data_IF_867366634595
#
_entry.id   IF_867366634595
#
_cell.length_a   1.000
_cell.length_b   1.000
_cell.length_c   1.000
_cell.angle_alpha   90.00
_cell.angle_beta   90.00
_cell.angle_gamma   90.00
#
_symmetry.space_group_name_H-M   'P 1'
#
loop_
_entity.id
_entity.type
_entity.pdbx_description
1 polymer ?
#
# COMPACT_ATOMS: atom_id res chain seq x y z
N UNK A 1 -1.96 1.21 -21.14
CA UNK A 1 -1.96 1.38 -19.71
C UNK A 1 -3.61 1.81 -19.24
N UNK A 2 -3.76 1.24 -18.03
CA UNK A 2 -5.24 1.94 -17.76
C UNK A 2 -5.09 2.77 -17.12
N UNK A 3 -4.39 2.98 -16.25
CA UNK A 3 -3.69 3.51 -15.51
C UNK A 3 -3.19 5.07 -15.78
N UNK A 4 -3.97 5.87 -16.04
CA UNK A 4 -3.82 7.34 -16.78
C UNK A 4 -2.59 8.20 -15.91
N UNK A 5 -2.22 9.10 -16.82
CA UNK A 5 -1.43 9.98 -16.65
C UNK A 5 -1.05 10.64 -15.56
N UNK A 6 -0.21 10.74 -14.78
CA UNK A 6 -0.30 11.11 -13.62
C UNK A 6 -1.07 10.80 -12.07
N UNK A 7 -1.01 9.57 -12.44
CA UNK A 7 -2.36 8.93 -11.51
C UNK A 7 -1.77 8.70 -10.06
N UNK A 8 -2.23 8.52 -9.09
CA UNK A 8 -1.35 8.04 -7.75
C UNK A 8 -2.06 6.34 -7.27
N UNK A 9 -1.35 5.44 -7.43
CA UNK A 9 -1.72 4.38 -7.59
C UNK A 9 -1.66 4.08 -5.79
N UNK A 10 -2.29 3.54 -4.66
CA UNK A 10 -1.98 3.36 -3.51
C UNK A 10 -2.31 2.34 -2.99
N UNK A 11 -1.51 1.78 -2.42
CA UNK A 11 -0.74 0.10 -2.07
C UNK A 11 -1.26 0.24 -0.53
N UNK A 12 -2.34 -0.42 0.08
CA UNK A 12 -2.12 -0.90 1.47
C UNK A 12 -2.87 -2.28 1.93
N UNK A 13 -2.47 -2.12 3.55
CA UNK A 13 -2.86 -4.02 4.05
C UNK A 13 -2.21 -3.63 4.85
N UNK A 14 -1.01 -5.20 5.86
CA UNK A 14 -0.68 -5.81 6.62
C UNK A 14 0.84 -5.17 6.58
N UNK A 15 1.45 -6.42 7.13
CA UNK A 15 2.63 -6.19 7.47
C UNK A 15 3.77 -6.33 5.75
N UNK A 16 2.93 -7.07 5.21
CA UNK A 16 3.47 -8.06 3.59
C UNK A 16 3.33 -6.44 2.57
N UNK A 17 2.76 -5.74 2.88
CA UNK A 17 2.71 -4.24 1.99
C UNK A 17 3.78 -3.34 2.86
N UNK A 18 3.70 -3.39 4.04
CA UNK A 18 4.15 -2.45 4.77
C UNK A 18 5.80 -2.43 4.44
N UNK A 19 6.28 -3.65 5.07
CA UNK A 19 7.80 -3.65 4.92
C UNK A 19 8.79 -3.25 5.07
N UNK A 20 8.80 -2.33 6.12
CA UNK A 20 9.42 -1.29 6.84
C UNK A 20 9.68 -0.05 5.86
N UNK A 21 8.21 0.60 5.17
CA UNK A 21 7.93 1.45 4.52
C UNK A 21 8.23 2.44 5.17
N UNK A 22 9.17 3.82 5.32
CA UNK A 22 8.86 5.36 5.22
C UNK A 22 7.63 6.09 5.59
N UNK A 23 7.84 6.61 6.90
CA UNK A 23 6.48 7.13 7.90
C UNK A 23 7.11 8.58 7.66
N UNK A 24 6.01 9.32 7.56
CA UNK A 24 4.55 9.57 6.71
C UNK A 24 5.08 9.16 5.49
N UNK A 25 3.84 8.27 5.02
CA UNK A 25 4.05 7.59 3.28
C UNK A 25 4.43 9.01 2.13
N UNK A 26 5.53 8.58 2.18
CA UNK A 26 6.26 9.50 0.65
C UNK A 26 6.07 9.64 -0.38
N UNK A 27 6.24 9.68 -1.27
CA UNK A 27 6.06 9.49 -2.79
C UNK A 27 6.68 8.93 -3.38
N UNK A 28 6.75 8.63 -4.48
CA UNK A 28 7.63 7.16 -4.95
C UNK A 28 8.89 7.56 -5.52
N UNK A 29 9.86 7.20 -3.84
CA UNK A 29 11.18 6.71 -4.34
C UNK A 29 11.56 4.59 -3.95
N UNK A 30 11.88 4.28 -4.39
CA UNK A 30 11.95 2.93 -4.15
C UNK A 30 12.39 1.93 -2.75
N UNK A 31 13.54 3.47 -2.24
CA UNK A 31 13.70 2.88 -0.94
C UNK A 31 12.58 2.82 0.56
N UNK A 32 11.90 4.47 -0.29
CA UNK A 32 10.57 4.96 0.80
C UNK A 32 9.51 4.13 0.97
N UNK A 33 9.51 3.17 -0.18
CA UNK A 33 8.21 2.23 -0.15
C UNK A 33 8.59 0.77 0.36
N UNK A 34 9.45 0.48 1.01
CA UNK A 34 9.60 -0.62 1.86
C UNK A 34 10.21 -1.95 1.63
N UNK A 35 10.42 -2.92 2.08
CA UNK A 35 11.33 -3.86 1.04
C UNK A 35 10.45 -4.96 0.51
N UNK A 36 9.00 -4.86 0.88
CA UNK A 36 7.92 -5.62 0.13
C UNK A 36 7.93 -6.02 -1.82
N UNK A 37 6.64 -6.02 -1.73
CA UNK A 37 6.33 -6.45 -3.47
C UNK A 37 6.32 -4.86 -3.91
N UNK A 38 5.83 -3.95 -2.82
CA UNK A 38 5.53 -1.99 -3.31
C UNK A 38 7.06 -1.39 -3.80
N UNK A 39 7.77 -1.71 -3.81
CA UNK A 39 9.13 -1.07 -4.48
C UNK A 39 9.47 -1.73 -5.63
N UNK A 40 8.80 -3.21 -6.15
CA UNK A 40 9.27 -3.59 -7.35
C UNK A 40 8.52 -3.38 -8.57
N UNK A 41 6.83 -3.32 -7.84
CA UNK A 41 5.75 -3.00 -8.44
C UNK A 41 6.20 -1.07 -9.18
N UNK A 42 7.09 0.15 -7.94
CA UNK A 42 7.37 1.19 -8.46
C UNK A 42 8.33 1.17 -10.03
N UNK A 43 9.28 0.27 -9.78
CA UNK A 43 10.20 0.04 -10.64
C UNK A 43 9.83 -0.53 -11.59
N UNK A 44 8.86 -1.25 -11.44
CA UNK A 44 8.12 -2.25 -13.03
C UNK A 44 7.57 -0.76 -13.72
N UNK A 45 7.16 -0.03 -13.26
CA UNK A 45 5.95 0.99 -13.69
C UNK A 45 6.72 2.17 -14.18
N UNK A 46 8.07 2.46 -13.58
CA UNK A 46 9.31 3.37 -13.56
C UNK A 46 9.74 2.64 -14.99
N UNK A 47 10.07 1.43 -15.57
CA UNK A 47 10.49 0.71 -16.52
C UNK A 47 9.84 0.76 -17.67
N UNK A 48 8.50 0.48 -17.76
CA UNK A 48 7.92 -0.24 -18.83
C UNK A 48 6.95 1.29 -19.13
N UNK A 49 6.17 2.29 -17.91
CA UNK A 49 5.65 3.50 -18.42
C UNK A 49 6.13 4.79 -18.37
N UNK A 50 7.59 5.10 -18.05
CA UNK A 50 7.91 5.82 -17.57
C UNK A 50 7.11 7.58 -18.07
N UNK A 51 6.51 7.31 -19.26
CA UNK A 51 6.03 8.63 -19.53
C UNK A 51 4.55 8.80 -19.04
N UNK A 52 4.32 8.01 -18.20
CA UNK A 52 2.88 8.12 -17.01
C UNK A 52 2.82 9.22 -15.82
N UNK A 53 4.57 8.92 -15.71
CA UNK A 53 4.39 9.74 -14.13
C UNK A 53 3.12 8.96 -13.03
N UNK A 54 3.60 7.90 -13.06
CA UNK A 54 2.74 7.26 -11.88
C UNK A 54 2.73 7.37 -10.44
N UNK A 55 2.33 7.74 -9.59
CA UNK A 55 3.00 7.86 -8.58
C UNK A 55 2.60 7.17 -7.18
N UNK A 56 3.10 6.12 -6.61
CA UNK A 56 2.73 4.90 -5.73
C UNK A 56 3.24 5.61 -4.59
N UNK A 57 2.13 5.36 -3.68
CA UNK A 57 2.17 5.44 -1.90
C UNK A 57 1.83 3.95 -1.64
N UNK A 58 2.47 3.44 0.01
CA UNK A 58 2.23 2.93 0.74
C UNK A 58 1.77 3.04 1.81
N UNK A 59 0.52 2.98 2.10
CA UNK A 59 0.31 2.66 3.79
C UNK A 59 -0.07 1.85 4.24
N UNK A 60 0.85 0.98 4.20
CA UNK A 60 0.25 -0.83 4.87
C UNK A 60 0.96 -0.25 6.38
N UNK A 61 0.18 -1.05 7.46
CA UNK A 61 0.62 -0.94 8.60
C UNK A 61 0.49 -2.38 9.12
N UNK A 62 2.13 -2.86 9.72
CA UNK A 62 2.25 -4.47 10.30
C UNK A 62 1.08 -4.44 11.14
N UNK A 63 0.49 -5.58 11.19
CA UNK A 63 -0.60 -6.53 12.31
C UNK A 63 -1.88 -6.23 12.20
N UNK A 64 -2.36 -5.21 10.99
CA UNK A 64 -3.29 -4.85 10.67
C UNK A 64 -4.23 -5.97 10.46
N UNK A 65 -5.36 -5.70 10.36
CA UNK A 65 -6.66 -6.72 10.47
C UNK A 65 -7.62 -5.95 9.58
N UNK A 66 -8.63 -6.15 9.14
CA UNK A 66 -9.73 -5.23 8.15
C UNK A 66 -10.21 -4.23 8.74
N UNK A 67 -10.64 -4.72 10.44
CA UNK A 67 -11.47 -4.01 11.50
C UNK A 67 -10.27 -2.41 11.63
N UNK A 68 -8.73 -2.72 12.04
CA UNK A 68 -7.68 -2.08 11.81
C UNK A 68 -7.64 -1.06 10.48
N UNK A 69 -7.75 -1.97 9.39
CA UNK A 69 -8.02 -0.90 8.01
C UNK A 69 -8.90 -0.33 8.48
N UNK A 70 -10.45 -0.16 8.48
CA UNK A 70 -11.48 0.27 8.52
C UNK A 70 -11.37 1.80 9.50
N UNK A 71 -10.19 1.18 10.34
CA UNK A 71 -10.39 2.51 11.32
C UNK A 71 -10.05 3.67 11.07
N UNK A 72 -8.74 2.93 10.38
CA UNK A 72 -7.61 4.35 9.33
C UNK A 72 -8.16 4.53 7.55
N UNK A 73 -9.02 4.56 7.63
CA UNK A 73 -9.79 4.40 5.83
C UNK A 73 -9.41 5.88 5.66
N UNK A 74 -10.03 7.01 6.44
CA UNK A 74 -10.33 7.65 6.04
C UNK A 74 -8.78 8.39 5.82
N UNK A 75 -7.84 8.67 6.80
CA UNK A 75 -6.37 9.44 7.28
C UNK A 75 -5.47 8.70 5.72
N UNK A 76 -5.51 7.32 5.79
CA UNK A 76 -4.93 6.35 4.80
C UNK A 76 -4.96 6.16 3.89
N UNK A 77 -5.92 6.31 3.24
CA UNK A 77 -6.37 6.14 2.23
C UNK A 77 -7.64 7.19 1.07
N UNK A 78 -8.62 7.58 1.74
CA UNK A 78 -9.18 8.38 1.83
C UNK A 78 -8.67 9.99 1.37
N UNK A 79 -8.71 10.49 2.11
CA UNK A 79 -7.32 11.89 2.33
C UNK A 79 -6.27 12.11 1.21
N UNK A 80 -5.51 10.78 0.92
CA UNK A 80 -4.29 10.45 -0.19
C UNK A 80 -5.38 10.65 -1.46
N UNK A 81 -6.33 10.81 -1.33
CA UNK A 81 -6.69 10.54 -3.15
C UNK A 81 -6.22 10.09 -4.27
N UNK A 82 -6.64 8.45 -4.12
CA UNK A 82 -5.98 7.59 -4.82
C UNK A 82 -6.86 7.93 -6.08
N UNK A 83 -6.35 7.54 -7.12
CA UNK A 83 -6.62 7.32 -8.50
C UNK A 83 -7.44 5.65 -8.62
N UNK A 84 -6.49 4.98 -8.09
CA UNK A 84 -6.60 3.26 -7.73
C UNK A 84 -6.05 2.97 -6.57
N UNK A 85 -6.31 1.81 -6.20
CA UNK A 85 -6.62 1.25 -4.79
C UNK A 85 -5.75 -0.13 -5.24
N UNK A 86 -5.11 -0.64 -4.36
CA UNK A 86 -4.91 -2.03 -4.09
C UNK A 86 -4.74 -2.29 -2.52
N UNK A 87 -5.52 -3.47 -1.92
CA UNK A 87 -5.96 -3.91 -0.64
C UNK A 87 -5.09 -4.80 -0.85
N UNK A 88 -4.37 -5.94 0.03
CA UNK A 88 -3.93 -6.78 0.31
C UNK A 88 -4.29 -6.91 1.75
N UNK A 89 -5.14 -7.18 2.31
CA UNK A 89 -5.36 -7.91 3.93
C UNK A 89 -5.97 -8.71 4.55
N UNK A 90 -5.93 -9.42 5.64
CA UNK A 90 -6.62 -10.48 5.88
C UNK A 90 -5.76 -11.44 6.71
N UNK A 91 -3.98 -11.63 6.65
CA UNK A 91 -4.29 -12.53 7.01
C UNK A 91 -3.65 -12.52 8.37
N UNK A 92 -3.96 -11.43 9.26
CA UNK A 92 -3.85 -11.14 10.57
C UNK A 92 -5.05 -11.14 11.32
N UNK A 93 -6.12 -11.50 10.65
CA UNK A 93 -7.46 -11.68 10.96
C UNK A 93 -7.41 -13.53 11.16
N UNK A 94 -7.25 -13.99 9.83
CA UNK A 94 -7.11 -15.42 10.25
C UNK A 94 -6.01 -15.80 11.18
N UNK A 95 -4.95 -15.42 11.53
CA UNK A 95 -3.95 -15.42 12.65
C UNK A 95 -4.63 -15.15 13.70
N UNK A 96 -4.91 -14.36 14.41
CA UNK A 96 -5.70 -13.79 15.21
C UNK A 96 -6.54 -14.78 16.09
N UNK A 97 -7.24 -15.74 14.96
CA UNK A 97 -8.75 -16.52 15.33
C UNK A 97 -7.96 -17.35 15.53
N UNK A 98 -6.12 -17.84 15.19
CA UNK A 98 -6.00 -19.25 15.61
C UNK A 98 -5.04 -19.02 17.34
N UNK A 99 -4.66 -17.93 17.27
CA UNK A 99 -4.18 -17.18 18.58
C UNK A 99 -5.06 -16.96 19.92
N UNK A 100 -6.15 -16.60 19.41
CA UNK A 100 -6.92 -16.19 20.48
C UNK A 100 -8.58 -16.06 19.89
N UNK A 101 -8.82 -17.26 19.87
CA UNK A 101 -10.60 -17.30 19.23
C UNK A 101 -11.35 -16.83 19.66
N UNK A 102 -12.06 -16.22 19.09
CA UNK A 102 -13.36 -15.08 19.70
C UNK A 102 -14.56 -16.23 20.29
#
# INVERSE_FOLDING_TARGET
MKIQLNSTLLLTGDSITDCGRVRPAAEAVSWDLGNGYVAPIHALLGATCPGQNIRIRNTGISGSTVRDLAARWQSNVLDLKPDWLSIMIGINDVWRQLDAPL
#
